data_IF_906666602354
#
_entry.id   IF_906666602354
#
_cell.length_a   1.000
_cell.length_b   1.000
_cell.length_c   1.000
_cell.angle_alpha   90.00
_cell.angle_beta   90.00
_cell.angle_gamma   90.00
#
_symmetry.space_group_name_H-M   'P 1'
#
loop_
_entity.id
_entity.type
_entity.pdbx_description
1 polymer ?
#
# COMPACT_ATOMS: atom_id res chain seq x y z
N UNK A 1 14.30 24.20 -3.48
CA UNK A 1 13.80 23.05 -3.67
C UNK A 1 12.41 22.97 -4.32
N UNK A 2 12.00 22.67 -5.45
CA UNK A 2 10.89 22.70 -5.75
C UNK A 2 9.73 22.22 -5.11
N UNK A 3 8.61 22.74 -4.81
CA UNK A 3 7.48 22.59 -4.43
C UNK A 3 7.24 21.68 -5.05
N UNK A 4 6.77 20.05 -4.64
CA UNK A 4 5.75 19.05 -5.25
C UNK A 4 4.48 19.87 -5.41
N UNK A 5 4.04 20.68 -6.70
CA UNK A 5 2.80 20.67 -6.50
C UNK A 5 1.58 19.65 -6.91
N UNK A 6 1.46 19.12 -5.23
CA UNK A 6 0.75 17.48 -5.25
C UNK A 6 -0.62 17.84 -6.25
N UNK A 7 -0.49 16.88 -7.06
CA UNK A 7 -1.99 17.17 -8.14
C UNK A 7 -3.27 16.99 -7.18
N UNK A 8 -3.99 17.76 -6.78
CA UNK A 8 -5.06 17.35 -6.27
C UNK A 8 -6.17 16.31 -6.95
N UNK A 9 -6.76 14.84 -6.32
CA UNK A 9 -7.51 14.25 -6.83
C UNK A 9 -8.48 14.72 -8.17
N UNK A 10 -8.71 16.28 -7.83
CA UNK A 10 -9.62 16.88 -8.58
C UNK A 10 -9.27 17.21 -10.13
N UNK A 11 -7.70 17.44 -9.88
CA UNK A 11 -7.18 17.91 -10.91
C UNK A 11 -5.86 16.63 -11.61
N UNK A 12 -5.71 16.31 -11.18
CA UNK A 12 -5.13 14.82 -11.85
C UNK A 12 -5.49 14.18 -13.02
N UNK A 13 -4.50 14.44 -14.09
CA UNK A 13 -5.12 13.88 -15.21
C UNK A 13 -5.42 12.62 -15.21
N UNK A 14 -5.57 11.47 -16.49
CA UNK A 14 -5.90 10.26 -16.67
C UNK A 14 -4.09 9.83 -17.10
N UNK A 15 -3.42 10.49 -17.73
CA UNK A 15 -1.99 11.00 -18.28
C UNK A 15 -1.18 10.75 -16.65
N UNK A 16 -1.23 11.79 -16.04
CA UNK A 16 -0.39 11.77 -14.67
C UNK A 16 -0.52 10.78 -13.80
N UNK A 17 -2.04 10.37 -13.37
CA UNK A 17 -2.37 9.34 -12.70
C UNK A 17 -1.55 7.68 -13.01
N UNK A 18 -1.36 7.64 -14.86
CA UNK A 18 -0.92 6.18 -14.94
C UNK A 18 0.98 6.46 -15.06
N UNK A 19 1.15 7.71 -15.18
CA UNK A 19 2.75 8.44 -14.99
C UNK A 19 2.98 7.98 -13.22
N UNK A 20 2.14 8.38 -12.56
CA UNK A 20 2.45 8.25 -11.02
C UNK A 20 2.52 6.75 -10.70
N UNK A 21 1.22 5.95 -11.35
CA UNK A 21 1.00 4.82 -10.90
C UNK A 21 1.99 3.52 -11.02
N UNK A 22 2.73 4.15 -12.69
CA UNK A 22 3.87 3.25 -12.63
C UNK A 22 4.78 3.15 -12.05
N UNK A 23 5.10 4.39 -10.77
CA UNK A 23 6.25 4.36 -9.80
C UNK A 23 5.83 4.12 -8.86
N UNK A 24 4.49 3.47 -8.56
CA UNK A 24 4.13 3.29 -7.07
C UNK A 24 5.48 1.76 -6.82
N UNK A 25 5.08 0.64 -7.68
CA UNK A 25 6.07 -0.26 -7.29
C UNK A 25 7.43 0.02 -6.64
N UNK A 26 7.91 0.50 -7.61
CA UNK A 26 9.32 1.31 -7.81
C UNK A 26 9.60 2.51 -5.98
N UNK A 27 8.42 2.99 -5.49
CA UNK A 27 8.58 3.70 -4.61
C UNK A 27 8.46 2.92 -3.16
N UNK A 28 7.41 1.67 -3.52
CA UNK A 28 7.16 0.97 -2.20
C UNK A 28 8.84 0.07 -1.99
N UNK A 29 8.74 -0.49 -3.03
CA UNK A 29 10.39 -1.19 -2.82
C UNK A 29 11.76 -0.08 -2.31
N UNK A 30 11.54 1.38 -2.90
CA UNK A 30 12.53 2.06 -1.98
C UNK A 30 12.67 2.37 -0.64
N UNK A 31 11.49 2.52 -0.47
CA UNK A 31 10.76 3.02 1.06
C UNK A 31 11.17 1.71 1.92
N UNK A 32 10.38 0.65 1.45
CA UNK A 32 10.95 -0.50 2.18
C UNK A 32 12.49 -1.15 2.82
N UNK A 33 12.85 -0.94 1.88
CA UNK A 33 14.79 -0.93 1.55
C UNK A 33 15.55 0.11 2.19
N UNK A 34 15.14 1.58 2.23
CA UNK A 34 15.61 2.49 2.87
C UNK A 34 15.22 2.66 4.79
N UNK A 35 14.15 2.52 4.67
CA UNK A 35 13.67 2.49 5.87
C UNK A 35 13.79 1.71 7.02
N UNK A 36 13.88 0.33 6.25
CA UNK A 36 13.83 -1.04 6.72
C UNK A 36 12.74 -1.46 7.62
N UNK A 37 12.73 -3.43 8.16
CA UNK A 37 11.91 -3.25 9.47
C UNK A 37 12.30 -3.53 10.77
N UNK A 38 11.68 -3.29 11.14
CA UNK A 38 12.58 -3.60 12.75
C UNK A 38 12.08 -5.39 12.68
N UNK A 39 13.41 -5.91 13.90
CA UNK A 39 13.20 -7.45 14.02
C UNK A 39 11.77 -7.83 14.01
N UNK A 40 11.07 -8.79 13.73
CA UNK A 40 9.55 -9.50 13.72
C UNK A 40 8.53 -8.37 13.28
N UNK A 41 8.78 -7.32 12.73
CA UNK A 41 7.77 -6.23 11.73
C UNK A 41 7.62 -6.81 10.71
N UNK A 42 6.70 -6.29 9.67
CA UNK A 42 6.71 -6.73 8.10
C UNK A 42 7.06 -4.83 7.88
N UNK A 43 7.77 -5.28 6.30
CA UNK A 43 8.34 -4.25 5.76
C UNK A 43 7.06 -3.62 5.27
N UNK A 44 6.77 -1.99 4.74
CA UNK A 44 5.82 -1.66 3.76
C UNK A 44 5.46 -2.75 2.69
N UNK A 45 6.69 -3.16 1.60
CA UNK A 45 6.41 -3.95 0.87
C UNK A 45 5.60 -4.82 1.00
N UNK A 46 6.00 -5.76 2.18
CA UNK A 46 4.91 -6.90 3.14
C UNK A 46 3.46 -6.30 3.60
N UNK A 47 3.21 -5.00 4.00
CA UNK A 47 2.22 -4.75 4.42
C UNK A 47 1.23 -4.22 3.06
N UNK A 48 1.75 -3.44 1.71
CA UNK A 48 1.37 -3.19 0.80
C UNK A 48 0.54 -4.29 0.06
N UNK A 49 1.47 -5.75 0.05
CA UNK A 49 1.01 -6.63 -0.74
C UNK A 49 -0.38 -7.49 0.08
N UNK A 50 -0.18 -7.58 1.45
CA UNK A 50 -1.22 -7.98 2.21
C UNK A 50 -2.24 -7.10 2.16
N UNK A 51 -1.97 -5.75 2.01
CA UNK A 51 -3.55 -4.66 1.96
C UNK A 51 -4.35 -4.99 0.80
N UNK A 52 -3.77 -4.98 -0.64
CA UNK A 52 -3.92 -4.72 -1.83
C UNK A 52 -4.18 -6.15 -2.49
N UNK A 53 -3.31 -6.77 -2.25
CA UNK A 53 -3.74 -8.50 -2.90
C UNK A 53 -4.50 -9.67 -1.97
N UNK A 54 -3.95 -9.96 -0.94
CA UNK A 54 -4.24 -11.18 -0.02
C UNK A 54 -5.59 -10.77 0.37
N UNK A 55 -5.61 -9.29 1.43
CA UNK A 55 -6.59 -9.04 1.93
C UNK A 55 -7.92 -8.97 1.50
N UNK A 56 -7.80 -8.55 -0.33
CA UNK A 56 -8.87 -8.60 -1.10
C UNK A 56 -9.32 -9.78 -1.59
N UNK A 57 -8.75 -10.50 -1.62
CA UNK A 57 -8.46 -11.94 -2.41
C UNK A 57 -9.41 -12.87 -1.34
N UNK A 58 -8.99 -12.64 0.24
CA UNK A 58 -9.95 -13.75 1.45
C UNK A 58 -10.86 -13.49 2.11
N UNK A 59 -11.05 -11.76 2.17
CA UNK A 59 -11.98 -10.93 2.53
C UNK A 59 -12.89 -9.91 1.91
N UNK A 60 -13.05 -10.31 0.40
CA UNK A 60 -14.26 -9.83 -0.20
C UNK A 60 -15.26 -9.61 -0.05
N UNK A 61 -16.33 -8.73 -0.14
CA UNK A 61 -17.64 -8.96 0.08
C UNK A 61 -17.90 -9.72 -0.50
N UNK A 62 -18.07 -9.84 -1.40
CA UNK A 62 -19.15 -10.92 -2.74
C UNK A 62 -18.46 -12.14 -2.31
N UNK A 63 -17.28 -12.96 -2.22
CA UNK A 63 -16.88 -14.00 -2.32
C UNK A 63 -15.81 -14.67 -1.06
N UNK A 64 -16.19 -14.04 0.54
CA UNK A 64 -15.50 -14.22 1.20
C UNK A 64 -14.53 -16.12 1.96
N UNK A 65 -13.49 -15.42 1.70
CA UNK A 65 -12.71 -17.33 1.81
C UNK A 65 -12.55 -17.64 3.64
N UNK A 66 -12.21 -16.37 4.15
CA UNK A 66 -12.49 -17.18 5.44
C UNK A 66 -13.00 -15.35 6.35
N UNK A 67 -13.75 -14.98 7.36
CA UNK A 67 -13.58 -14.40 8.39
C UNK A 67 -12.21 -13.54 8.29
N UNK A 68 -12.11 -12.34 8.47
CA UNK A 68 -10.95 -11.35 9.63
C UNK A 68 -10.95 -11.84 11.04
N UNK A 69 -9.74 -11.96 11.35
CA UNK A 69 -9.28 -11.88 12.66
C UNK A 69 -8.89 -10.71 13.14
N UNK A 70 -8.31 -10.57 14.58
CA UNK A 70 -8.41 -9.51 14.84
C UNK A 70 -6.51 -9.09 14.58
N UNK A 71 -5.84 -10.02 13.64
CA UNK A 71 -4.57 -10.23 13.50
C UNK A 71 -4.34 -9.73 12.24
N UNK A 72 -5.48 -10.10 11.34
CA UNK A 72 -5.52 -9.41 10.02
C UNK A 72 -5.90 -7.86 9.91
N UNK A 73 -7.00 -7.56 11.12
CA UNK A 73 -7.48 -5.85 11.14
C UNK A 73 -6.19 -5.57 11.61
N UNK A 74 -5.00 -5.56 12.38
CA UNK A 74 -3.75 -4.94 13.37
C UNK A 74 -2.71 -5.35 11.57
N UNK A 75 -3.10 -5.85 10.91
CA UNK A 75 -2.08 -6.05 9.74
C UNK A 75 -2.73 -4.79 8.85
N UNK A 76 -4.05 -4.40 8.55
CA UNK A 76 -4.51 -3.44 7.66
C UNK A 76 -4.09 -2.42 7.99
N UNK A 77 -3.95 -2.01 9.87
CA UNK A 77 -4.22 -0.79 9.78
C UNK A 77 -2.41 -0.74 10.46
N UNK A 78 -1.75 -1.23 10.15
CA UNK A 78 -0.47 -1.20 10.48
C UNK A 78 0.56 -0.06 9.99
N UNK A 79 0.30 1.00 10.10
CA UNK A 79 1.06 2.04 9.14
C UNK A 79 2.51 2.29 9.46
N UNK A 80 3.36 2.49 8.14
CA UNK A 80 4.71 2.34 8.44
C UNK A 80 4.91 3.78 6.98
N UNK A 81 4.98 5.08 7.99
CA UNK A 81 5.33 6.36 7.06
C UNK A 81 6.70 6.71 7.86
#
# INVERSE_FOLDING_TARGET
MASRESATPDKVTSEEFQKLLAKYEHLIEFISSSKGAKAGQKTLQELDHFRFVEAPALFSQDNPKRAMDHEDVKLLVDWKL
#
